data_IF_796359425422
#
_entry.id   IF_796359425422
#
_cell.length_a   1.000
_cell.length_b   1.000
_cell.length_c   1.000
_cell.angle_alpha   90.00
_cell.angle_beta   90.00
_cell.angle_gamma   90.00
#
_symmetry.space_group_name_H-M   'P 1'
#
loop_
_entity.id
_entity.type
_entity.pdbx_description
1 polymer ?
#
# COMPACT_ATOMS: atom_id res chain seq x y z
N UNK A 1 17.58 36.96 -7.60
CA UNK A 1 16.72 36.05 -6.49
C UNK A 1 15.80 34.46 -7.14
N UNK A 2 16.74 33.58 -6.86
CA UNK A 2 16.91 32.38 -7.08
C UNK A 2 16.19 31.53 -5.91
N UNK A 3 14.55 31.56 -6.81
CA UNK A 3 13.87 30.38 -5.67
C UNK A 3 14.41 29.14 -6.09
N UNK A 4 14.73 28.39 -4.67
CA UNK A 4 15.19 27.15 -4.72
C UNK A 4 13.96 26.69 -4.70
N UNK A 5 13.31 26.15 -5.43
CA UNK A 5 12.00 24.98 -5.15
C UNK A 5 12.16 23.67 -5.08
N UNK A 6 11.94 23.38 -3.28
CA UNK A 6 11.90 21.86 -2.66
C UNK A 6 11.75 20.84 -3.83
N UNK A 7 12.46 20.42 -4.63
CA UNK A 7 11.85 18.67 -5.49
C UNK A 7 10.96 17.93 -3.94
N UNK A 8 9.86 18.01 -4.38
CA UNK A 8 8.93 17.83 -3.71
C UNK A 8 9.24 15.99 -3.85
N UNK A 9 10.14 15.86 -3.01
CA UNK A 9 10.48 14.38 -2.59
C UNK A 9 9.62 13.76 -2.09
N UNK A 10 8.33 12.79 -3.18
CA UNK A 10 7.43 11.86 -2.80
C UNK A 10 7.59 10.40 -2.22
N UNK A 11 9.18 10.71 -1.75
CA UNK A 11 9.91 9.54 -0.74
C UNK A 11 9.84 10.40 0.75
N UNK A 12 9.72 11.62 1.00
CA UNK A 12 9.75 12.31 2.36
C UNK A 12 8.34 12.52 3.58
N UNK A 13 7.67 10.47 3.16
CA UNK A 13 6.34 10.65 4.30
C UNK A 13 6.33 9.19 4.93
N UNK A 14 7.19 8.56 5.06
CA UNK A 14 7.97 7.06 5.70
C UNK A 14 8.75 7.62 6.66
N UNK A 15 8.68 7.40 8.16
CA UNK A 15 9.35 7.27 9.28
C UNK A 15 10.41 6.02 9.08
N UNK A 16 11.64 6.67 9.48
CA UNK A 16 12.62 5.82 9.20
C UNK A 16 12.28 4.31 9.70
N UNK A 17 11.51 3.74 10.73
CA UNK A 17 10.98 3.21 11.27
C UNK A 17 9.77 2.21 9.82
N UNK A 18 9.12 2.87 9.38
CA UNK A 18 8.38 2.17 8.21
C UNK A 18 8.93 1.83 7.45
N UNK A 19 10.23 2.71 7.04
CA UNK A 19 11.09 2.43 5.69
C UNK A 19 12.18 1.14 6.02
N UNK A 20 12.39 0.85 7.07
CA UNK A 20 13.06 -0.72 7.56
C UNK A 20 12.01 -1.67 7.70
N UNK A 21 10.66 -1.09 8.35
CA UNK A 21 9.20 -2.36 7.86
C UNK A 21 9.06 -2.73 6.57
N UNK A 22 9.28 -1.45 5.33
CA UNK A 22 9.23 -2.16 4.13
C UNK A 22 10.07 -3.17 3.12
N UNK A 23 11.24 -2.85 3.94
CA UNK A 23 12.35 -3.58 3.43
C UNK A 23 12.31 -5.22 4.07
N UNK A 24 11.81 -5.00 5.08
CA UNK A 24 11.92 -6.47 5.80
C UNK A 24 10.59 -7.35 5.22
N UNK A 25 9.45 -6.88 4.42
CA UNK A 25 8.29 -7.19 3.51
C UNK A 25 8.89 -7.46 2.15
N UNK A 26 9.65 -6.50 1.84
CA UNK A 26 10.49 -6.84 0.45
C UNK A 26 10.42 -8.21 0.54
N UNK A 27 11.61 -8.66 1.29
CA UNK A 27 12.55 -9.67 1.37
C UNK A 27 11.55 -10.64 1.85
N UNK A 28 10.22 -10.59 3.05
CA UNK A 28 9.64 -11.41 3.23
C UNK A 28 8.61 -12.00 1.81
N UNK A 29 8.06 -10.60 1.38
CA UNK A 29 7.00 -10.99 0.17
C UNK A 29 8.02 -11.63 -1.16
N UNK A 30 9.49 -11.51 -1.17
CA UNK A 30 9.86 -12.05 -2.41
C UNK A 30 10.32 -13.21 -1.85
N UNK A 31 10.91 -13.92 -1.04
CA UNK A 31 10.83 -15.40 -0.62
C UNK A 31 9.55 -15.81 -0.91
N UNK A 32 8.58 -15.57 -0.65
CA UNK A 32 7.14 -16.32 -0.29
C UNK A 32 6.62 -16.04 -2.17
N UNK A 33 6.80 -14.66 -2.59
CA UNK A 33 6.05 -14.88 -3.94
C UNK A 33 6.86 -14.49 -5.08
N UNK A 34 8.18 -14.41 -5.34
CA UNK A 34 8.87 -13.95 -5.92
C UNK A 34 9.01 -12.48 -6.80
N UNK A 35 8.57 -12.19 -8.07
CA UNK A 35 8.19 -11.03 -7.67
C UNK A 35 7.09 -10.56 -8.11
N UNK A 36 5.77 -10.93 -8.19
CA UNK A 36 4.77 -10.97 -7.92
C UNK A 36 4.17 -10.68 -6.57
N UNK A 37 4.10 -8.86 -6.05
CA UNK A 37 3.36 -8.83 -4.89
C UNK A 37 3.45 -7.43 -4.86
N UNK A 38 3.15 -6.73 -3.86
CA UNK A 38 3.02 -5.30 -3.88
C UNK A 38 3.05 -4.67 -2.27
N UNK A 39 3.37 -3.49 -2.20
CA UNK A 39 3.11 -3.17 -1.01
C UNK A 39 2.35 -2.09 -0.45
N UNK A 40 1.31 -2.36 0.41
CA UNK A 40 0.20 -1.67 0.52
C UNK A 40 0.47 -0.92 1.82
N UNK A 41 0.62 0.38 1.24
CA UNK A 41 0.65 1.84 2.56
C UNK A 41 -0.71 2.36 2.89
N UNK A 42 -1.88 2.74 3.92
CA UNK A 42 -2.50 3.29 4.11
C UNK A 42 -2.14 4.24 5.13
N UNK A 43 -2.46 5.56 5.31
CA UNK A 43 -2.29 6.36 6.59
C UNK A 43 -3.43 6.84 6.42
N UNK A 44 -3.56 7.01 8.12
CA UNK A 44 -4.71 7.76 8.80
C UNK A 44 -4.61 8.98 8.99
N UNK A 45 -5.73 9.84 9.40
CA UNK A 45 -5.43 11.25 9.81
C UNK A 45 -4.84 11.41 11.42
N UNK A 46 -5.03 10.43 11.96
CA UNK A 46 -4.28 10.60 13.69
C UNK A 46 -2.54 10.28 13.26
N UNK A 47 -2.04 10.13 12.16
CA UNK A 47 -0.68 9.84 11.74
C UNK A 47 -0.14 8.14 11.83
N UNK A 48 -0.99 7.46 12.37
CA UNK A 48 -0.88 6.18 11.96
C UNK A 48 -0.85 5.41 10.83
N UNK A 49 -0.10 4.61 10.70
CA UNK A 49 0.55 4.16 8.99
C UNK A 49 -0.11 2.05 9.26
N UNK A 50 -0.55 1.85 7.76
CA UNK A 50 -1.22 0.39 8.23
C UNK A 50 -0.18 0.37 6.92
N UNK A 51 0.77 -0.47 7.20
CA UNK A 51 2.13 -1.62 5.91
C UNK A 51 1.77 -3.31 6.07
N UNK A 52 1.91 -3.45 4.84
CA UNK A 52 1.64 -4.87 4.17
C UNK A 52 2.05 -5.34 3.16
N UNK A 53 2.41 -6.46 2.97
CA UNK A 53 2.26 -6.60 1.52
C UNK A 53 1.71 -7.92 0.90
N UNK A 54 0.72 -7.43 -0.69
CA UNK A 54 -0.36 -8.24 -0.41
C UNK A 54 0.25 -9.35 -2.28
N UNK A 55 0.05 -10.04 -2.64
CA UNK A 55 -0.19 -11.11 -3.83
C UNK A 55 -1.36 -11.31 -4.14
N UNK A 56 -1.57 -10.83 -5.04
CA UNK A 56 -2.73 -10.99 -6.15
C UNK A 56 -3.12 -12.95 -6.73
N UNK A 57 -3.60 -13.68 -5.98
CA UNK A 57 -3.80 -15.27 -6.62
C UNK A 57 -4.57 -15.00 -7.67
N UNK A 58 -5.81 -14.52 -7.84
CA UNK A 58 -6.41 -14.57 -8.71
C UNK A 58 -7.97 -13.93 -8.57
N UNK A 59 -8.66 -14.10 -9.53
CA UNK A 59 -10.23 -14.05 -9.40
C UNK A 59 -11.03 -15.52 -8.73
N UNK A 60 -12.27 -15.52 -7.91
CA UNK A 60 -13.16 -16.60 -8.04
C UNK A 60 -14.08 -16.65 -9.15
N UNK A 61 -14.58 -17.66 -8.37
CA UNK A 61 -16.10 -17.97 -9.75
C UNK A 61 -16.77 -17.08 -9.50
N UNK A 62 -17.19 -16.04 -9.30
CA UNK A 62 -18.08 -14.99 -8.67
C UNK A 62 -17.55 -13.65 -9.18
N UNK A 63 -16.37 -13.75 -9.69
CA UNK A 63 -14.95 -12.38 -9.50
C UNK A 63 -14.76 -11.66 -8.62
N UNK A 64 -14.90 -12.06 -7.62
CA UNK A 64 -14.02 -11.60 -6.58
C UNK A 64 -12.22 -11.57 -6.37
N UNK A 65 -12.01 -10.88 -6.29
CA UNK A 65 -10.17 -11.20 -6.13
C UNK A 65 -9.62 -11.67 -5.07
N UNK A 66 -9.43 -12.73 -5.17
CA UNK A 66 -8.48 -14.12 -4.30
C UNK A 66 -6.80 -13.23 -3.91
N UNK A 67 -6.26 -13.33 -2.65
CA UNK A 67 -5.20 -12.14 -2.44
C UNK A 67 -4.84 -12.81 -0.87
N UNK A 68 -3.36 -13.28 -1.00
CA UNK A 68 -2.82 -13.50 -0.31
C UNK A 68 -2.05 -12.61 0.63
N UNK A 69 -1.83 -12.40 1.80
CA UNK A 69 -0.94 -10.76 2.81
C UNK A 69 -0.25 -11.43 3.62
N UNK A 70 0.54 -10.42 4.02
CA UNK A 70 1.80 -10.48 4.80
C UNK A 70 1.96 -9.61 5.68
N UNK A 71 1.39 -9.32 6.70
CA UNK A 71 1.14 -8.24 7.84
C UNK A 71 2.39 -8.37 8.86
N UNK A 72 3.37 -7.82 9.64
CA UNK A 72 3.91 -7.10 10.52
C UNK A 72 3.37 -7.75 12.02
N UNK A 73 3.87 -8.50 12.66
CA UNK A 73 3.09 -9.19 13.47
C UNK A 73 3.06 -8.39 14.87
N UNK A 74 4.32 -7.03 14.73
CA UNK A 74 4.76 -6.50 15.84
C UNK A 74 6.20 -7.05 16.76
N UNK A 75 6.33 -8.38 16.95
CA UNK A 75 7.32 -8.84 17.61
C UNK A 75 8.63 -9.42 16.61
N UNK A 76 8.65 -8.54 15.56
CA UNK A 76 9.92 -8.86 14.10
C UNK A 76 9.45 -10.16 13.34
N UNK A 77 8.17 -10.16 12.95
CA UNK A 77 7.76 -11.96 12.86
C UNK A 77 6.52 -11.36 11.46
N UNK A 78 6.24 -12.03 10.68
CA UNK A 78 5.23 -11.66 9.60
C UNK A 78 4.12 -12.47 9.97
N UNK A 79 2.86 -12.23 9.63
CA UNK A 79 1.73 -12.99 9.73
C UNK A 79 0.77 -13.36 8.00
N UNK A 80 0.47 -14.29 7.53
CA UNK A 80 0.64 -14.48 6.36
C UNK A 80 -1.63 -15.01 6.78
N UNK A 81 -2.09 -14.49 5.69
CA UNK A 81 -3.43 -14.20 5.57
C UNK A 81 -4.13 -14.43 3.85
N UNK A 82 -5.11 -15.35 3.44
CA UNK A 82 -5.43 -15.57 2.27
C UNK A 82 -6.86 -14.86 2.73
N UNK A 83 -7.41 -13.49 1.99
CA UNK A 83 -8.93 -12.93 2.35
C UNK A 83 -9.32 -13.09 0.69
N UNK A 84 -10.56 -13.32 0.05
CA UNK A 84 -11.69 -12.57 -0.82
C UNK A 84 -11.95 -11.47 -0.27
N UNK A 85 -11.72 -10.64 -1.43
CA UNK A 85 -11.98 -9.27 -1.30
C UNK A 85 -13.66 -8.68 -2.72
N UNK A 86 -14.25 -9.07 -1.95
CA UNK A 86 -15.87 -8.77 -2.90
C UNK A 86 -15.66 -7.32 -3.30
N UNK A 87 -16.09 -7.36 -5.07
CA UNK A 87 -15.97 -5.88 -5.53
C UNK A 87 -17.51 -5.50 -5.42
N UNK A 88 -17.86 -3.92 -4.77
CA UNK A 88 -19.32 -3.61 -5.33
C UNK A 88 -19.07 -3.43 -6.41
N UNK A 89 -20.34 -4.20 -7.17
CA UNK A 89 -21.09 -3.75 -8.52
C UNK A 89 -20.42 -2.89 -9.74
N UNK A 90 -20.04 -1.32 -8.43
CA UNK A 90 -19.89 -0.17 -9.76
C UNK A 90 -19.08 0.73 -8.70
N UNK A 91 -17.94 0.84 -8.84
CA UNK A 91 -17.47 2.26 -8.34
C UNK A 91 -17.55 3.05 -9.63
N UNK A 92 -18.21 4.60 -9.37
CA UNK A 92 -18.60 5.41 -10.56
C UNK A 92 -17.56 6.27 -10.17
N UNK A 93 -16.77 6.57 -11.08
CA UNK A 93 -15.60 7.58 -10.27
C UNK A 93 -16.12 9.22 -11.00
N UNK A 94 -17.03 9.84 -10.25
CA UNK A 94 -17.35 11.09 -10.50
C UNK A 94 -16.36 11.92 -10.63
N UNK A 95 -15.38 12.21 -11.58
CA UNK A 95 -13.82 13.28 -11.40
C UNK A 95 -14.53 14.60 -10.95
N UNK A 96 -14.50 15.06 -9.94
CA UNK A 96 -14.67 16.30 -9.41
C UNK A 96 -13.24 16.91 -10.08
N UNK A 97 -13.51 17.96 -11.02
CA UNK A 97 -12.36 18.85 -11.28
C UNK A 97 -12.84 20.24 -10.69
N UNK A 98 -11.77 20.06 -9.32
CA UNK A 98 -11.59 20.90 -8.76
C UNK A 98 -10.39 21.94 -9.16
N UNK A 99 -10.50 23.27 -9.95
CA UNK A 99 -9.95 24.23 -10.68
C UNK A 99 -8.95 24.65 -8.54
N UNK A 100 -8.08 24.11 -8.33
CA UNK A 100 -7.26 25.21 -7.31
C UNK A 100 -7.02 26.16 -7.94
N UNK A 101 -7.65 27.50 -7.28
CA UNK A 101 -6.93 28.44 -7.55
C UNK A 101 -6.00 28.57 -6.09
N UNK A 102 -4.52 29.29 -7.03
CA UNK A 102 -3.98 29.46 -6.22
C UNK A 102 -3.90 31.30 -6.25
N UNK A 103 -3.79 31.62 -4.52
CA UNK A 103 -3.63 33.21 -4.68
C UNK A 103 -1.62 33.51 -4.02
#
# INVERSE_FOLDING_TARGET
MSITHPTSSAASVLTDGDTELVQELEEAATDRWGDEWAISIRRWSDGSAQIYAEHLVGLTEDGHREKERLWPDGDGGFLHDAVTVERPATVSHDVIEEQVRSE
#
